data_IF_211058038278
#
_entry.id   IF_211058038278
#
_cell.length_a   1.000
_cell.length_b   1.000
_cell.length_c   1.000
_cell.angle_alpha   90.00
_cell.angle_beta   90.00
_cell.angle_gamma   90.00
#
_symmetry.space_group_name_H-M   'P 1'
#
loop_
_entity.id
_entity.type
_entity.pdbx_description
1 polymer ?
#
# COMPACT_ATOMS: atom_id res chain seq x y z
N UNK A 1 -3.88 -2.11 -26.82
CA UNK A 1 -3.41 -1.18 -26.34
C UNK A 1 -4.00 0.14 -26.84
N UNK A 2 -4.16 1.19 -26.02
CA UNK A 2 -4.50 2.38 -26.49
C UNK A 2 -3.32 2.78 -26.96
N UNK A 3 -3.04 3.45 -27.77
CA UNK A 3 -1.66 4.22 -28.69
C UNK A 3 -1.70 5.34 -27.62
N UNK A 4 -1.03 5.57 -27.05
CA UNK A 4 -0.62 6.99 -26.19
C UNK A 4 0.81 7.70 -27.19
N UNK A 5 -0.16 8.37 -27.94
CA UNK A 5 0.68 9.42 -28.63
C UNK A 5 1.39 10.80 -27.90
N UNK A 6 2.76 10.56 -27.62
CA UNK A 6 3.32 11.68 -26.49
C UNK A 6 4.36 12.65 -27.92
N UNK A 7 3.77 14.10 -27.79
CA UNK A 7 4.63 14.80 -28.93
C UNK A 7 5.99 14.65 -28.16
N UNK A 8 7.02 14.40 -29.13
CA UNK A 8 8.62 15.24 -28.84
C UNK A 8 9.50 14.49 -28.01
N UNK A 9 9.18 12.77 -27.60
CA UNK A 9 10.76 12.59 -26.70
C UNK A 9 11.21 11.93 -27.39
N UNK A 10 12.87 11.63 -26.68
CA UNK A 10 13.74 11.24 -27.15
C UNK A 10 13.80 9.62 -27.59
N UNK A 11 13.45 9.05 -28.19
CA UNK A 11 13.73 7.84 -28.67
C UNK A 11 14.15 6.74 -27.50
N UNK A 12 15.81 7.20 -26.98
CA UNK A 12 16.27 6.38 -25.95
C UNK A 12 15.01 6.68 -24.23
N UNK A 13 14.00 7.40 -23.77
CA UNK A 13 13.39 7.49 -23.33
C UNK A 13 12.28 6.60 -23.29
N UNK A 14 11.51 6.24 -24.92
CA UNK A 14 10.54 5.52 -24.88
C UNK A 14 11.25 4.25 -24.45
N UNK A 15 12.37 3.83 -24.91
CA UNK A 15 12.71 2.36 -24.70
C UNK A 15 12.88 2.08 -23.44
N UNK A 16 13.47 3.17 -22.35
CA UNK A 16 13.66 3.06 -20.91
C UNK A 16 12.23 3.53 -20.05
N UNK A 17 11.41 3.49 -20.69
CA UNK A 17 10.10 3.62 -20.28
C UNK A 17 9.60 2.07 -20.40
N UNK A 18 9.39 1.59 -21.44
CA UNK A 18 9.60 0.10 -22.00
C UNK A 18 10.08 -1.15 -20.89
N UNK A 19 11.33 -1.20 -20.61
CA UNK A 19 12.02 -1.59 -20.24
C UNK A 19 11.29 -1.66 -18.58
N UNK A 20 11.30 -0.53 -18.06
CA UNK A 20 10.51 -0.34 -16.36
C UNK A 20 9.15 -0.76 -16.88
N UNK A 21 8.38 -0.85 -17.53
CA UNK A 21 7.49 -1.34 -17.95
C UNK A 21 6.99 -3.08 -17.81
N UNK A 22 8.53 -3.54 -18.73
CA UNK A 22 8.26 -4.88 -18.52
C UNK A 22 8.75 -5.53 -17.23
N UNK A 23 9.77 -4.86 -16.85
CA UNK A 23 10.35 -5.11 -15.00
C UNK A 23 8.97 -5.74 -14.36
N UNK A 24 7.95 -3.71 -14.33
CA UNK A 24 6.51 -4.39 -13.65
C UNK A 24 5.95 -5.52 -13.97
N UNK A 25 5.74 -5.45 -14.99
CA UNK A 25 4.76 -6.71 -15.59
C UNK A 25 5.65 -8.39 -15.33
N UNK A 26 6.90 -8.32 -15.29
CA UNK A 26 7.53 -9.88 -15.28
C UNK A 26 7.26 -9.78 -13.05
N UNK A 27 7.33 -8.77 -12.45
CA UNK A 27 7.35 -8.66 -10.85
C UNK A 27 5.79 -9.01 -10.84
N UNK A 28 4.59 -8.29 -11.38
CA UNK A 28 3.33 -7.95 -10.95
C UNK A 28 2.39 -8.59 -12.70
N UNK A 29 1.32 -9.14 -12.31
CA UNK A 29 0.80 -9.63 -13.00
C UNK A 29 0.17 -8.44 -14.00
N UNK A 30 -0.16 -8.18 -15.38
CA UNK A 30 -0.23 -7.24 -16.36
C UNK A 30 -1.75 -7.21 -15.86
N UNK A 31 -2.49 -7.97 -15.73
CA UNK A 31 -4.13 -7.38 -15.75
C UNK A 31 -4.06 -6.66 -13.72
N UNK A 32 -3.05 -6.79 -13.52
CA UNK A 32 -2.95 -6.31 -11.61
C UNK A 32 -2.51 -5.05 -12.37
N UNK A 33 -1.91 -4.71 -13.08
CA UNK A 33 -1.29 -3.47 -13.51
C UNK A 33 -2.29 -2.39 -14.76
N UNK A 34 -2.45 -3.32 -15.15
CA UNK A 34 -3.98 -2.62 -15.89
C UNK A 34 -4.84 -2.05 -15.32
N UNK A 35 -5.34 -2.19 -14.06
CA UNK A 35 -6.41 -1.52 -12.97
C UNK A 35 -6.00 -0.86 -12.42
N UNK A 36 -4.84 0.20 -12.65
CA UNK A 36 -4.01 1.04 -12.27
C UNK A 36 -3.86 2.31 -13.49
N UNK A 37 -4.24 3.48 -12.89
CA UNK A 37 -3.51 4.18 -13.87
C UNK A 37 -2.11 4.90 -13.60
N UNK A 38 -1.61 4.79 -14.02
CA UNK A 38 0.26 5.21 -14.61
C UNK A 38 0.44 6.42 -15.04
N UNK A 39 1.05 7.55 -14.11
CA UNK A 39 1.73 8.44 -14.91
C UNK A 39 2.99 8.96 -15.06
N UNK A 40 3.61 8.64 -16.19
CA UNK A 40 5.37 9.14 -15.95
C UNK A 40 5.54 10.21 -15.95
N UNK A 41 5.91 10.47 -14.26
CA UNK A 41 6.29 11.88 -13.79
C UNK A 41 7.91 11.86 -14.22
N UNK A 42 8.26 12.88 -14.37
CA UNK A 42 9.67 13.77 -14.67
C UNK A 42 9.78 14.36 -13.61
N UNK A 43 11.24 13.73 -12.70
CA UNK A 43 11.34 14.58 -11.14
C UNK A 43 12.50 15.89 -11.86
N UNK A 44 11.83 17.17 -12.20
CA UNK A 44 12.43 18.28 -12.30
C UNK A 44 12.89 18.50 -11.15
N UNK A 45 14.11 18.39 -10.71
CA UNK A 45 14.86 18.94 -9.70
C UNK A 45 14.83 20.57 -9.76
N UNK A 46 13.79 20.96 -9.16
CA UNK A 46 14.02 22.82 -9.35
C UNK A 46 15.34 23.55 -9.11
N UNK A 47 16.57 22.71 -8.28
CA UNK A 47 17.74 23.73 -7.43
C UNK A 47 19.17 22.87 -8.02
N UNK A 48 19.28 23.49 -9.72
CA UNK A 48 21.00 23.77 -10.36
C UNK A 48 20.10 24.79 -11.23
N UNK A 49 19.90 26.03 -11.33
CA UNK A 49 20.20 26.79 -12.17
C UNK A 49 21.84 27.18 -12.56
N UNK A 50 22.41 25.64 -13.13
CA UNK A 50 23.96 25.86 -13.38
C UNK A 50 23.76 24.89 -15.06
N UNK A 51 24.09 25.50 -15.90
CA UNK A 51 24.18 24.82 -17.47
C UNK A 51 24.79 23.88 -17.92
N UNK A 52 25.66 22.93 -16.53
CA UNK A 52 26.75 22.40 -16.62
C UNK A 52 26.89 20.69 -16.74
N UNK A 53 25.65 20.07 -16.18
CA UNK A 53 25.56 18.56 -15.34
C UNK A 53 23.88 18.21 -15.96
N UNK A 54 23.33 18.64 -17.12
CA UNK A 54 22.34 18.01 -17.97
C UNK A 54 22.32 16.49 -18.02
N UNK A 55 23.21 15.91 -17.70
CA UNK A 55 23.35 14.31 -17.98
C UNK A 55 23.40 13.58 -16.77
N UNK A 56 22.38 12.65 -16.64
CA UNK A 56 22.54 12.04 -15.54
C UNK A 56 21.86 11.93 -14.16
N UNK A 57 20.38 12.75 -13.80
CA UNK A 57 19.54 12.07 -12.89
C UNK A 57 18.09 12.37 -13.05
N UNK A 58 17.83 11.56 -13.94
CA UNK A 58 16.67 11.49 -14.30
C UNK A 58 15.54 9.97 -14.00
N UNK A 59 15.64 10.19 -12.56
CA UNK A 59 14.98 9.01 -11.64
C UNK A 59 13.62 9.38 -12.00
N UNK A 60 13.37 9.13 -13.13
CA UNK A 60 11.93 8.68 -13.87
C UNK A 60 11.02 7.74 -13.21
N UNK A 61 10.51 8.18 -12.09
CA UNK A 61 9.90 6.87 -10.96
C UNK A 61 8.78 7.09 -11.47
N UNK A 62 7.93 6.12 -12.02
CA UNK A 62 6.43 5.64 -12.68
C UNK A 62 6.17 6.33 -11.30
N UNK A 63 4.93 7.52 -11.45
CA UNK A 63 4.23 8.09 -10.04
C UNK A 63 2.85 6.93 -10.76
N UNK A 64 2.29 6.09 -9.51
CA UNK A 64 0.94 5.99 -9.77
C UNK A 64 -0.34 6.62 -9.33
N UNK A 65 -0.64 7.30 -10.50
CA UNK A 65 -1.80 8.17 -10.46
C UNK A 65 -2.92 8.01 -9.69
N UNK A 66 -2.84 7.94 -8.42
CA UNK A 66 -4.08 7.26 -8.20
C UNK A 66 -5.11 7.96 -7.94
N UNK A 67 -6.04 8.56 -9.42
CA UNK A 67 -7.00 9.21 -9.56
C UNK A 67 -8.09 7.96 -9.34
N UNK A 68 -7.62 6.92 -9.55
CA UNK A 68 -9.02 5.81 -9.65
C UNK A 68 -8.45 5.12 -8.33
N UNK A 69 -7.76 5.45 -7.23
CA UNK A 69 -7.51 4.63 -6.06
C UNK A 69 -8.30 5.46 -5.01
N UNK A 70 -9.53 6.27 -5.07
CA UNK A 70 -10.21 6.76 -4.37
C UNK A 70 -11.81 5.39 -4.37
N UNK A 71 -11.31 4.41 -5.14
CA UNK A 71 -12.30 3.56 -4.96
C UNK A 71 -11.61 1.99 -4.21
N UNK A 72 -10.22 2.31 -4.31
CA UNK A 72 -9.27 0.69 -3.65
C UNK A 72 -9.26 0.89 -2.32
N UNK A 73 -9.90 1.64 -1.58
CA UNK A 73 -10.55 1.56 -0.27
C UNK A 73 -11.90 1.04 -0.27
N UNK A 74 -12.05 -0.11 -0.48
CA UNK A 74 -13.27 -1.10 0.05
C UNK A 74 -13.62 -0.55 1.10
N UNK A 75 -14.97 -0.60 1.22
CA UNK A 75 -15.34 -0.69 2.91
C UNK A 75 -15.32 -1.51 3.40
N UNK A 76 -14.28 -1.84 4.39
CA UNK A 76 -13.98 -2.96 4.76
C UNK A 76 -14.55 -3.14 6.05
N UNK A 77 -15.90 -4.16 6.22
CA UNK A 77 -16.31 -4.61 6.99
C UNK A 77 -16.04 -5.43 8.36
N UNK A 78 -14.54 -6.44 8.09
CA UNK A 78 -14.01 -7.10 9.15
C UNK A 78 -12.83 -6.61 9.25
N UNK A 79 -12.15 -6.63 10.19
CA UNK A 79 -10.71 -6.37 10.97
C UNK A 79 -9.95 -6.99 10.11
N UNK A 80 -9.76 -8.44 9.31
CA UNK A 80 -9.23 -9.34 8.50
C UNK A 80 -9.45 -9.22 7.22
N UNK A 81 -10.14 -8.39 6.67
CA UNK A 81 -10.34 -8.03 5.61
C UNK A 81 -9.61 -6.49 5.17
N UNK A 82 -8.83 -5.90 6.44
CA UNK A 82 -7.46 -4.96 6.46
C UNK A 82 -6.59 -5.69 5.76
N UNK A 83 -6.38 -6.92 6.65
CA UNK A 83 -5.11 -7.98 6.23
C UNK A 83 -4.89 -8.40 5.08
N UNK A 84 -6.06 -8.91 4.56
CA UNK A 84 -6.22 -9.47 2.62
C UNK A 84 -6.01 -8.21 2.09
N UNK A 85 -6.47 -7.18 2.13
CA UNK A 85 -6.34 -5.84 1.55
C UNK A 85 -4.79 -5.80 1.28
N UNK A 86 -4.16 -5.99 2.47
CA UNK A 86 -2.77 -5.78 2.60
C UNK A 86 -1.98 -6.45 2.05
N UNK A 87 -2.19 -7.94 2.24
CA UNK A 87 -0.96 -9.18 1.37
C UNK A 87 -1.53 -9.37 0.66
N UNK A 88 -2.97 -9.47 -0.31
CA UNK A 88 -3.40 -9.88 -1.58
C UNK A 88 -3.61 -8.73 -2.44
N UNK A 89 -4.02 -7.64 -2.07
CA UNK A 89 -4.68 -6.58 -2.43
C UNK A 89 -6.10 -6.84 -2.86
N UNK A 90 -7.31 -5.49 -2.74
CA UNK A 90 -8.64 -5.26 -3.14
C UNK A 90 -9.24 -5.99 -4.55
N UNK A 91 -10.01 -6.69 -4.71
CA UNK A 91 -10.44 -6.93 -6.27
C UNK A 91 -9.32 -7.18 -7.27
N UNK A 92 -8.42 -8.00 -6.98
CA UNK A 92 -7.10 -8.33 -7.82
C UNK A 92 -6.51 -7.19 -8.01
N UNK A 93 -6.36 -6.02 -7.73
CA UNK A 93 -5.49 -4.51 -7.51
C UNK A 93 -4.31 -5.35 -6.89
N UNK A 94 -3.48 -4.67 -7.19
CA UNK A 94 -1.92 -4.76 -6.62
C UNK A 94 -2.11 -5.12 -4.68
N UNK A 95 -1.16 -5.55 -4.17
CA UNK A 95 -1.36 -5.73 -2.43
C UNK A 95 -0.75 -4.38 -1.81
N UNK A 96 -1.34 -3.75 -0.95
CA UNK A 96 -1.11 -2.40 -0.03
C UNK A 96 0.63 -2.51 -0.06
N UNK A 97 0.70 -4.02 0.23
CA UNK A 97 2.34 -4.04 1.06
C UNK A 97 3.36 -3.92 -0.03
N UNK A 98 2.92 -4.20 -1.38
CA UNK A 98 3.83 -4.18 -2.51
C UNK A 98 3.87 -3.01 -3.33
N UNK A 99 2.70 -2.46 -2.84
CA UNK A 99 2.69 -0.78 -2.94
C UNK A 99 3.73 -0.01 -2.09
N UNK A 100 3.84 0.07 -0.94
CA UNK A 100 4.19 0.30 0.37
C UNK A 100 6.08 0.06 -0.36
N UNK A 101 6.61 -1.39 -0.42
CA UNK A 101 7.34 -1.42 -0.88
C UNK A 101 8.15 -0.77 -1.82
N UNK A 102 7.62 -0.74 -3.17
CA UNK A 102 7.92 -0.35 -4.38
C UNK A 102 7.86 1.28 -4.90
N UNK A 103 6.47 1.85 -4.08
CA UNK A 103 6.23 3.28 -4.52
C UNK A 103 6.40 4.23 -2.94
N UNK A 104 6.14 3.81 -1.89
CA UNK A 104 6.78 3.97 -0.43
C UNK A 104 5.13 4.79 -0.09
N UNK A 105 5.67 6.32 0.02
CA UNK A 105 4.35 7.01 0.55
C UNK A 105 4.16 7.97 -0.84
N UNK A 106 4.71 7.71 -2.18
CA UNK A 106 4.67 8.23 -3.36
C UNK A 106 3.44 7.95 -3.73
N UNK A 107 2.78 6.62 -3.89
CA UNK A 107 1.46 6.11 -4.13
C UNK A 107 0.37 6.98 -3.84
N UNK A 108 0.51 7.50 -2.61
CA UNK A 108 -0.84 8.35 -1.93
C UNK A 108 -0.77 9.79 -1.78
N UNK A 109 0.71 9.93 -2.31
CA UNK A 109 0.72 12.07 -2.17
C UNK A 109 -0.34 12.53 -2.35
N UNK A 110 -1.04 11.96 -3.18
CA UNK A 110 -1.75 13.33 -3.99
C UNK A 110 -3.37 12.99 -3.10
N UNK A 111 -3.92 12.11 -2.39
CA UNK A 111 -4.93 11.70 -1.81
C UNK A 111 -4.68 11.56 -0.13
N UNK A 112 -5.18 12.67 0.75
CA UNK A 112 -5.31 13.11 1.89
C UNK A 112 -6.26 11.93 2.85
N UNK A 113 -7.34 11.28 1.93
CA UNK A 113 -7.84 10.73 2.69
C UNK A 113 -7.30 9.73 2.57
N UNK A 114 -7.10 9.08 1.48
CA UNK A 114 -5.79 7.59 1.75
C UNK A 114 -4.77 7.54 2.14
N UNK A 115 -3.87 8.41 2.17
CA UNK A 115 -2.79 8.40 3.43
C UNK A 115 -3.45 8.42 4.83
N UNK A 116 -4.48 8.79 4.72
CA UNK A 116 -5.30 8.79 6.88
C UNK A 116 -5.65 7.70 6.95
N UNK A 117 -6.19 7.25 6.08
CA UNK A 117 -6.91 5.82 6.30
C UNK A 117 -5.91 4.38 6.15
N UNK A 118 -4.88 4.89 5.23
CA UNK A 118 -3.66 3.92 5.18
C UNK A 118 -3.00 4.04 6.54
N UNK A 119 -3.04 5.09 7.25
CA UNK A 119 -1.83 5.21 8.31
C UNK A 119 -2.55 4.39 9.54
N UNK A 120 -3.95 4.27 9.58
CA UNK A 120 -4.60 3.83 10.74
C UNK A 120 -4.83 2.26 10.17
N UNK A 121 -4.99 1.43 9.05
CA UNK A 121 -4.83 0.39 8.78
C UNK A 121 -3.45 0.04 8.82
N UNK A 122 -2.57 0.60 8.81
CA UNK A 122 -0.70 0.00 8.85
C UNK A 122 -1.05 -0.03 10.40
N UNK A 123 -1.60 0.20 11.38
CA UNK A 123 -1.31 -0.61 12.62
C UNK A 123 -1.79 -2.13 13.01
N UNK A 124 -3.00 -2.32 11.71
CA UNK A 124 -3.42 -3.57 11.94
C UNK A 124 -2.55 -4.53 11.53
N UNK A 125 -1.64 -3.88 10.64
CA UNK A 125 -1.22 -4.56 9.37
C UNK A 125 0.26 -4.98 10.51
N UNK A 126 0.75 -3.76 10.71
CA UNK A 126 1.99 -3.92 11.74
C UNK A 126 1.75 -4.90 13.02
N UNK A 127 0.47 -4.94 13.59
CA UNK A 127 -0.21 -5.86 15.07
C UNK A 127 0.62 -7.27 13.98
N UNK A 128 -0.76 -7.48 12.61
CA UNK A 128 0.05 -9.25 12.62
C UNK A 128 1.18 -9.33 11.87
N UNK A 129 1.94 -8.68 11.17
CA UNK A 129 3.47 -8.93 11.10
C UNK A 129 4.12 -9.01 12.12
N UNK A 130 4.27 -8.32 13.10
CA UNK A 130 4.73 -8.79 14.75
C UNK A 130 4.25 -9.86 15.30
N UNK A 131 3.14 -10.17 15.12
CA UNK A 131 2.31 -11.60 15.46
C UNK A 131 3.03 -12.99 14.71
N UNK A 132 3.24 -12.85 13.59
CA UNK A 132 3.83 -13.74 12.24
C UNK A 132 5.22 -14.01 12.99
N UNK A 133 6.05 -12.95 12.96
CA UNK A 133 7.41 -13.09 13.37
C UNK A 133 7.19 -14.39 14.72
N UNK A 134 6.30 -14.66 15.45
CA UNK A 134 6.70 -15.39 16.35
C UNK A 134 6.59 -16.71 15.39
N UNK A 135 7.52 -17.91 16.56
CA UNK A 135 7.24 -19.36 15.52
C UNK A 135 6.23 -19.67 15.57
N UNK A 136 5.83 -20.72 14.40
CA UNK A 136 4.74 -21.26 13.97
C UNK A 136 3.40 -20.79 14.21
N UNK A 137 3.14 -19.06 14.06
CA UNK A 137 2.31 -18.40 13.75
C UNK A 137 1.90 -18.26 12.60
N UNK A 138 1.29 -18.81 12.05
CA UNK A 138 0.69 -18.83 10.41
C UNK A 138 -0.36 -17.38 10.33
N UNK A 139 -0.29 -16.68 9.24
CA UNK A 139 -2.09 -15.83 9.30
C UNK A 139 -2.55 -15.76 9.38
N UNK A 140 -3.83 -17.00 8.97
CA UNK A 140 -4.84 -17.63 9.89
C UNK A 140 -4.62 -17.33 11.65
N UNK A 141 -3.93 -17.88 12.58
CA UNK A 141 -3.43 -18.16 13.48
C UNK A 141 -3.50 -16.70 14.37
N UNK A 142 -2.48 -15.70 13.25
CA UNK A 142 -2.57 -14.46 13.83
C UNK A 142 -3.57 -13.65 13.78
N UNK A 143 -4.60 -13.93 12.65
CA UNK A 143 -6.06 -13.47 12.66
C UNK A 143 -7.05 -13.99 13.29
N UNK A 144 -7.20 -15.42 14.20
CA UNK A 144 -7.17 -15.69 14.91
C UNK A 144 -8.71 -15.39 16.09
N UNK A 145 -6.93 -14.34 17.26
CA UNK A 145 -7.81 -13.21 18.29
C UNK A 145 -8.02 -12.32 17.91
N UNK A 146 -7.95 -11.46 16.47
CA UNK A 146 -8.49 -10.30 16.22
C UNK A 146 -9.93 -10.33 15.96
N UNK A 147 -10.43 -11.52 15.13
CA UNK A 147 -11.46 -12.07 14.76
C UNK A 147 -12.36 -12.27 16.14
N UNK A 148 -11.85 -13.53 16.74
CA UNK A 148 -12.34 -13.84 18.01
C UNK A 148 -12.92 -12.72 19.25
N UNK A 149 -12.16 -11.81 19.83
CA UNK A 149 -11.97 -11.05 20.48
C UNK A 149 -12.61 -9.94 20.18
N UNK A 150 -12.49 -9.11 18.93
CA UNK A 150 -12.81 -7.39 18.69
C UNK A 150 -13.71 -7.32 17.75
N UNK A 151 -13.94 -8.45 16.70
CA UNK A 151 -15.21 -8.80 15.58
C UNK A 151 -16.26 -9.07 16.46
N UNK A 152 -16.53 -9.60 17.32
CA UNK A 152 -17.51 -9.79 18.24
C UNK A 152 -18.20 -8.70 19.54
N UNK A 153 -17.39 -7.73 19.84
CA UNK A 153 -17.08 -6.31 20.64
C UNK A 153 -17.96 -5.94 20.27
N UNK A 154 -19.36 -5.23 20.85
CA UNK A 154 -20.16 -4.32 20.61
C UNK A 154 -19.68 -2.80 20.16
N UNK A 155 -18.56 -2.13 20.77
CA UNK A 155 -18.06 -1.36 20.25
C UNK A 155 -16.66 -1.55 19.08
N UNK A 156 -16.04 -2.40 19.08
CA UNK A 156 -15.11 -2.50 18.64
C UNK A 156 -15.33 -3.43 16.90
N UNK A 157 -16.23 -4.09 16.72
CA UNK A 157 -16.95 -4.53 15.49
C UNK A 157 -16.64 -4.20 14.25
N UNK A 158 -16.53 -2.56 13.99
CA UNK A 158 -16.12 -1.94 13.38
C UNK A 158 -14.29 -1.63 13.00
N UNK A 159 -13.92 -2.13 11.85
CA UNK A 159 -12.69 -2.13 11.60
C UNK A 159 -11.53 -0.63 11.90
N UNK A 160 -12.50 0.53 11.40
CA UNK A 160 -12.44 1.75 12.25
C UNK A 160 -11.96 2.02 13.50
N UNK A 161 -12.80 1.71 14.24
CA UNK A 161 -13.05 2.00 16.15
C UNK A 161 -11.94 0.97 16.52
N UNK A 162 -11.57 -0.17 15.66
CA UNK A 162 -10.61 -1.41 16.28
C UNK A 162 -9.06 -0.29 15.95
N UNK A 163 -8.97 0.26 14.97
CA UNK A 163 -7.60 0.51 14.44
C UNK A 163 -7.98 1.92 15.52
N UNK A 164 -8.82 2.97 15.62
CA UNK A 164 -8.44 3.78 16.60
C UNK A 164 -8.15 3.14 18.10
N UNK A 165 -8.78 2.01 18.54
CA UNK A 165 -8.45 1.53 19.65
C UNK A 165 -6.97 1.46 19.79
N UNK A 166 -6.10 0.59 19.13
CA UNK A 166 -5.00 -0.01 18.76
C UNK A 166 -4.03 1.51 19.18
N UNK A 167 -4.47 2.71 18.44
CA UNK A 167 -4.13 4.24 18.57
C UNK A 167 -3.97 5.03 20.24
N UNK A 168 -5.25 4.00 20.71
CA UNK A 168 -5.68 4.95 22.19
C UNK A 168 -4.26 4.87 23.28
N UNK A 169 -4.58 5.95 23.76
CA UNK A 169 -3.44 6.33 25.01
C UNK A 169 -2.19 5.99 24.73
N UNK A 170 -1.95 6.11 23.54
CA UNK A 170 0.03 6.22 23.22
C UNK A 170 0.39 4.76 22.72
N UNK A 171 -0.81 3.91 22.25
CA UNK A 171 -0.74 2.30 21.91
C UNK A 171 -0.74 1.49 23.16
N UNK A 172 -1.46 1.78 23.96
CA UNK A 172 -2.26 0.92 25.29
C UNK A 172 -3.24 -0.41 24.20
N UNK A 173 -3.77 -0.32 23.68
CA UNK A 173 -4.92 -1.07 22.82
C UNK A 173 -4.04 -2.10 22.35
N UNK A 174 -3.04 -1.24 21.21
CA UNK A 174 -1.43 -2.16 20.61
C UNK A 174 -1.14 -3.42 21.64
N UNK A 175 -0.98 -2.93 22.60
CA UNK A 175 0.09 -3.84 23.43
C UNK A 175 -1.18 -4.84 24.08
N UNK A 176 -2.26 -4.26 24.50
CA UNK A 176 -3.25 -4.79 25.35
C UNK A 176 -4.15 -6.36 23.85
N UNK A 177 -3.80 -5.76 22.84
CA UNK A 177 -3.61 -7.11 21.38
C UNK A 177 -2.98 -8.10 21.58
N UNK A 178 -1.66 -7.47 22.12
CA UNK A 178 -0.71 -8.19 22.25
C UNK A 178 -0.49 -9.35 23.24
N UNK A 179 -1.03 -8.96 24.26
CA UNK A 179 -1.32 -9.75 25.83
C UNK A 179 -2.19 -10.66 25.10
N UNK A 180 -3.43 -10.26 24.47
CA UNK A 180 -4.68 -10.88 24.30
C UNK A 180 -3.97 -12.05 23.46
N UNK A 181 -3.37 -11.73 22.37
CA UNK A 181 -3.20 -12.73 21.57
C UNK A 181 -1.79 -14.50 22.25
N UNK A 182 -1.00 -13.75 23.22
CA UNK A 182 -0.04 -14.08 23.77
C UNK A 182 -1.14 -15.44 24.71
N UNK A 183 -2.37 -14.95 25.17
CA UNK A 183 -3.20 -16.12 25.60
C UNK A 183 -3.55 -17.07 24.50
N UNK A 184 -3.56 -17.14 23.87
CA UNK A 184 -4.05 -18.21 22.45
C UNK A 184 -3.34 -19.15 21.91
N UNK A 185 -3.70 -20.59 22.40
CA UNK A 185 -3.24 -21.64 22.13
C UNK A 185 -2.24 -21.84 20.50
#
# INVERSE_FOLDING_TARGET
>A
MPAVTVPGGNTTDLEARQLQWEALVAKFRADQLHKHSWKWVGIFSPSTLSSIYKHVCLYRTIILAATLVADLHQTVSHIAEIWDEYANGPNGYLAVRDLDEHWQARWWRNVNTLHSENCRRKKVTTLVETLGRKLNWNVGLVLRPPREKYENHPDLKKPRAFCEYLQKGGGSGLKAAFIAADSFP
#
